data_IF_275943267337
#
_entry.id   IF_275943267337
#
_cell.length_a   1.000
_cell.length_b   1.000
_cell.length_c   1.000
_cell.angle_alpha   90.00
_cell.angle_beta   90.00
_cell.angle_gamma   90.00
#
_symmetry.space_group_name_H-M   'P 1'
#
loop_
_entity.id
_entity.type
_entity.pdbx_description
1 polymer ?
#
# COMPACT_ATOMS: atom_id res chain seq x y z
N UNK A 1 -55.95 23.75 -53.39
CA UNK A 1 -55.58 23.65 -52.18
C UNK A 1 -54.67 21.92 -51.68
N UNK A 2 -54.71 21.03 -52.10
CA UNK A 2 -53.71 19.65 -52.17
C UNK A 2 -52.32 20.42 -52.24
N UNK A 3 -51.65 20.98 -52.96
CA UNK A 3 -50.18 20.94 -53.50
C UNK A 3 -49.72 21.86 -52.04
N UNK A 4 -50.16 23.19 -51.62
CA UNK A 4 -49.79 23.65 -50.67
C UNK A 4 -49.44 23.15 -49.54
N UNK A 5 -50.37 22.16 -49.18
CA UNK A 5 -50.44 20.96 -47.87
C UNK A 5 -49.17 20.20 -48.11
N UNK A 6 -48.84 19.76 -49.10
CA UNK A 6 -47.40 19.08 -49.79
C UNK A 6 -46.28 19.67 -49.21
N UNK A 7 -46.23 21.10 -49.92
CA UNK A 7 -44.84 21.59 -49.73
C UNK A 7 -44.87 21.77 -48.47
N UNK A 8 -45.48 22.27 -47.59
CA UNK A 8 -45.57 22.89 -45.62
C UNK A 8 -45.12 21.35 -45.26
N UNK A 9 -45.55 20.24 -45.46
CA UNK A 9 -45.26 18.93 -44.89
C UNK A 9 -43.21 18.58 -45.55
N UNK A 10 -43.26 18.42 -46.67
CA UNK A 10 -41.89 18.64 -46.71
C UNK A 10 -40.80 19.63 -46.22
N UNK A 11 -41.35 20.70 -46.26
CA UNK A 11 -40.23 21.68 -45.25
C UNK A 11 -40.07 21.30 -43.70
N UNK A 12 -41.44 21.08 -43.32
CA UNK A 12 -41.09 20.27 -42.18
C UNK A 12 -40.33 19.30 -41.85
N UNK A 13 -40.18 18.20 -42.18
CA UNK A 13 -39.36 17.30 -42.04
C UNK A 13 -38.07 17.22 -42.75
N UNK A 14 -37.60 18.31 -43.29
CA UNK A 14 -35.99 19.08 -43.22
C UNK A 14 -35.86 20.05 -42.66
N UNK A 15 -36.54 20.45 -41.50
CA UNK A 15 -36.26 21.30 -40.76
C UNK A 15 -35.69 20.75 -39.51
N UNK A 16 -36.75 19.56 -39.17
CA UNK A 16 -36.53 18.24 -38.00
C UNK A 16 -35.46 17.91 -38.25
N UNK A 17 -34.70 17.19 -39.53
CA UNK A 17 -33.45 16.70 -39.84
C UNK A 17 -32.56 17.41 -39.69
N UNK A 18 -32.41 18.67 -40.08
CA UNK A 18 -31.42 19.09 -40.13
C UNK A 18 -31.32 19.57 -38.52
N UNK A 19 -32.41 20.07 -37.83
CA UNK A 19 -32.17 19.80 -36.19
C UNK A 19 -32.06 18.66 -35.68
N UNK A 20 -31.88 17.37 -35.70
CA UNK A 20 -31.58 16.10 -35.80
C UNK A 20 -30.20 16.42 -35.72
N UNK A 21 -29.58 16.29 -37.04
CA UNK A 21 -28.00 16.54 -37.79
C UNK A 21 -27.21 17.64 -36.65
N UNK A 22 -28.13 18.75 -36.16
CA UNK A 22 -27.28 20.04 -35.75
C UNK A 22 -27.09 19.61 -34.14
N UNK A 23 -28.08 18.39 -33.27
CA UNK A 23 -27.93 17.84 -32.15
C UNK A 23 -27.16 16.71 -32.46
N UNK A 24 -26.38 16.04 -33.34
CA UNK A 24 -26.01 15.16 -33.86
C UNK A 24 -24.23 15.65 -33.44
N UNK A 25 -24.46 16.61 -33.89
CA UNK A 25 -23.16 17.36 -34.40
C UNK A 25 -22.44 18.06 -33.33
N UNK A 26 -23.29 18.53 -32.82
CA UNK A 26 -23.27 19.10 -30.89
C UNK A 26 -22.87 18.06 -30.18
N UNK A 27 -23.14 17.05 -30.26
CA UNK A 27 -22.37 16.16 -28.93
C UNK A 27 -21.51 15.37 -29.93
N UNK A 28 -20.64 15.45 -30.99
CA UNK A 28 -19.81 14.67 -31.17
C UNK A 28 -18.65 16.14 -31.23
N UNK A 29 -19.28 17.14 -30.92
CA UNK A 29 -18.46 18.01 -30.70
C UNK A 29 -17.81 18.42 -29.13
N UNK A 30 -18.97 17.91 -28.46
CA UNK A 30 -18.83 18.06 -26.97
C UNK A 30 -17.84 16.69 -26.84
N UNK A 31 -18.22 15.32 -27.86
CA UNK A 31 -16.87 14.47 -26.82
C UNK A 31 -15.55 14.66 -27.56
N UNK A 32 -15.62 15.06 -28.97
CA UNK A 32 -14.69 15.38 -28.78
C UNK A 32 -13.35 16.75 -28.53
N UNK A 33 -14.27 17.41 -28.01
CA UNK A 33 -13.16 17.73 -27.18
C UNK A 33 -13.12 17.65 -25.63
N UNK A 34 -13.96 16.87 -25.07
CA UNK A 34 -13.38 16.79 -24.23
C UNK A 34 -12.28 15.34 -23.97
N UNK A 35 -12.61 14.26 -25.32
CA UNK A 35 -11.39 13.49 -25.84
C UNK A 35 -9.89 14.06 -25.87
N UNK A 36 -9.69 15.88 -26.39
CA UNK A 36 -8.68 16.82 -26.60
C UNK A 36 -8.23 16.70 -25.31
N UNK A 37 -9.51 17.55 -23.77
CA UNK A 37 -8.72 17.74 -22.87
C UNK A 37 -7.96 16.96 -22.08
N UNK A 38 -8.74 15.31 -22.25
CA UNK A 38 -7.80 14.35 -21.71
C UNK A 38 -6.57 14.35 -22.17
N UNK A 39 -6.43 13.81 -23.49
CA UNK A 39 -5.33 13.78 -23.75
C UNK A 39 -4.74 14.71 -24.17
N UNK A 40 -4.64 16.17 -24.45
CA UNK A 40 -3.69 17.61 -24.24
C UNK A 40 -3.31 17.85 -22.52
N UNK A 41 -4.54 18.07 -21.87
CA UNK A 41 -4.14 18.47 -20.80
C UNK A 41 -3.89 17.86 -20.04
N UNK A 42 -4.87 16.56 -19.53
CA UNK A 42 -4.26 15.97 -18.87
C UNK A 42 -3.45 14.35 -19.36
N UNK A 43 -3.02 14.16 -20.48
CA UNK A 43 -2.29 13.25 -20.76
C UNK A 43 -1.07 12.93 -19.84
N UNK A 44 -0.25 13.87 -19.92
CA UNK A 44 1.61 13.68 -18.76
C UNK A 44 0.99 13.01 -17.65
N UNK A 45 -0.48 13.64 -17.02
CA UNK A 45 -0.73 13.19 -15.46
C UNK A 45 -0.79 11.64 -15.61
N UNK A 46 -1.84 11.06 -16.65
CA UNK A 46 -1.84 9.81 -16.80
C UNK A 46 -0.60 9.00 -17.38
N UNK A 47 -0.08 9.33 -18.20
CA UNK A 47 0.58 9.20 -18.31
C UNK A 47 1.85 8.68 -17.69
N UNK A 48 2.46 9.98 -16.61
CA UNK A 48 3.30 9.53 -15.10
C UNK A 48 2.09 8.87 -14.04
N UNK A 49 0.97 8.43 -14.22
CA UNK A 49 0.14 7.76 -13.20
C UNK A 49 0.57 6.28 -14.14
N UNK A 50 0.46 5.93 -14.86
CA UNK A 50 0.70 4.59 -15.80
C UNK A 50 2.11 4.36 -15.46
N UNK A 51 3.35 5.51 -15.50
CA UNK A 51 4.14 5.05 -15.95
C UNK A 51 5.07 4.51 -14.27
N UNK A 52 4.50 5.10 -13.21
CA UNK A 52 4.72 4.99 -11.41
C UNK A 52 3.98 3.74 -11.49
N UNK A 53 3.32 3.24 -12.01
CA UNK A 53 2.53 1.95 -12.16
C UNK A 53 3.14 0.98 -12.81
N UNK A 54 3.68 1.18 -13.23
CA UNK A 54 4.29 -0.27 -13.90
C UNK A 54 6.02 -0.18 -14.27
N UNK A 55 6.62 0.78 -13.20
CA UNK A 55 8.21 1.01 -13.10
C UNK A 55 7.82 0.97 -11.99
N UNK A 56 7.84 -0.34 -10.58
CA UNK A 56 8.25 -0.16 -9.09
C UNK A 56 9.91 0.23 -9.49
N UNK A 57 10.19 1.05 -8.81
CA UNK A 57 11.77 1.66 -8.91
C UNK A 57 12.17 1.02 -7.43
N UNK A 58 13.13 -0.30 -7.60
CA UNK A 58 13.26 -0.95 -6.49
C UNK A 58 14.93 0.05 -5.70
N UNK A 59 14.73 0.86 -5.38
CA UNK A 59 15.68 1.54 -4.48
C UNK A 59 16.35 1.11 -3.52
N UNK A 60 17.92 0.37 -3.90
CA UNK A 60 18.73 -0.11 -3.13
C UNK A 60 18.82 0.72 -2.00
N UNK A 61 19.36 0.26 -0.83
CA UNK A 61 19.02 1.52 0.24
C UNK A 61 20.85 1.31 0.38
N UNK A 62 21.47 2.51 0.45
CA UNK A 62 22.94 3.30 0.36
C UNK A 62 23.03 3.45 1.43
N UNK A 63 24.18 2.86 2.27
CA UNK A 63 24.21 3.43 3.60
C UNK A 63 25.30 5.08 3.50
N UNK A 64 24.64 5.54 4.93
CA UNK A 64 25.11 7.22 4.78
C UNK A 64 26.73 7.48 5.04
N UNK A 65 27.16 8.56 5.20
CA UNK A 65 28.50 8.58 4.80
C UNK A 65 28.74 8.48 6.46
N UNK A 66 30.02 7.82 6.85
CA UNK A 66 30.86 8.15 8.27
C UNK A 66 30.81 8.97 8.81
N UNK A 67 30.47 9.57 9.80
CA UNK A 67 31.20 10.71 10.76
C UNK A 67 32.95 10.39 11.42
N UNK A 68 33.54 11.02 11.44
CA UNK A 68 34.91 10.86 11.85
C UNK A 68 35.48 11.58 12.57
N UNK A 69 36.25 11.37 14.25
CA UNK A 69 36.75 11.82 14.56
C UNK A 69 38.01 12.67 14.10
N UNK A 70 38.88 13.68 14.09
CA UNK A 70 40.32 14.41 14.00
C UNK A 70 41.46 13.04 13.50
N UNK A 71 41.19 12.03 14.38
CA UNK A 71 42.09 10.81 14.29
C UNK A 71 41.77 9.99 13.18
N UNK A 72 40.79 10.39 12.49
CA UNK A 72 40.18 9.10 11.51
C UNK A 72 39.44 8.07 12.12
N UNK A 73 38.84 8.02 13.30
CA UNK A 73 37.90 6.83 14.02
C UNK A 73 36.61 7.00 13.75
N UNK A 74 35.64 6.24 13.07
CA UNK A 74 34.62 6.20 13.16
C UNK A 74 33.57 7.03 14.12
N UNK A 75 33.35 7.83 14.74
CA UNK A 75 32.22 8.00 15.51
C UNK A 75 30.90 7.23 15.21
N UNK A 76 30.66 8.18 14.01
CA UNK A 76 29.18 7.15 13.44
C UNK A 76 29.42 6.65 12.29
N UNK A 77 28.64 4.92 12.38
CA UNK A 77 28.85 4.06 11.65
C UNK A 77 27.56 3.39 11.09
N UNK A 78 27.98 2.76 9.92
CA UNK A 78 26.79 2.20 9.48
C UNK A 78 27.26 0.72 9.80
N UNK A 79 25.83 0.04 10.30
CA UNK A 79 25.96 -1.77 10.19
C UNK A 79 25.00 -2.58 8.97
N UNK A 80 25.25 -3.67 8.16
CA UNK A 80 24.98 -4.05 7.56
C UNK A 80 24.01 -5.37 8.12
N UNK A 81 22.46 -4.88 7.82
CA UNK A 81 21.22 -5.83 8.03
C UNK A 81 20.79 -6.51 7.16
N UNK A 82 20.80 -7.94 7.10
CA UNK A 82 19.92 -8.98 6.02
C UNK A 82 18.40 -8.72 6.52
N UNK A 83 17.97 -8.66 5.44
CA UNK A 83 16.25 -7.85 5.83
C UNK A 83 15.81 -8.79 4.23
N UNK A 84 14.07 -8.94 4.94
CA UNK A 84 13.23 -9.34 4.23
C UNK A 84 12.25 -8.37 3.71
N UNK A 85 11.86 -8.47 2.96
CA UNK A 85 11.56 -7.21 2.31
C UNK A 85 10.44 -7.75 1.18
N UNK A 86 8.43 -6.73 1.29
CA UNK A 86 8.02 -7.56 0.15
C UNK A 86 7.00 -6.16 -0.13
N UNK A 87 6.89 -6.47 -1.77
CA UNK A 87 6.13 -5.42 -2.29
C UNK A 87 4.92 -5.83 -3.28
N UNK A 88 3.83 -5.50 -2.27
CA UNK A 88 2.51 -5.57 -2.78
C UNK A 88 2.40 -4.78 -4.32
N UNK A 89 2.75 -5.89 -5.26
CA UNK A 89 2.24 -6.01 -7.13
C UNK A 89 0.72 -5.42 -7.06
N UNK A 90 0.68 -4.62 -8.32
CA UNK A 90 -0.76 -4.68 -8.78
C UNK A 90 -1.56 -5.86 -9.16
N UNK A 91 -2.40 -5.89 -8.91
CA UNK A 91 -3.57 -7.33 -9.06
C UNK A 91 -3.30 -8.61 -8.18
N UNK A 92 -2.24 -8.61 -6.79
CA UNK A 92 -2.35 -9.71 -6.21
C UNK A 92 -3.73 -9.66 -5.23
N UNK A 93 -4.06 -11.05 -5.00
CA UNK A 93 -4.86 -10.68 -4.15
C UNK A 93 -4.87 -11.36 -3.25
N UNK A 94 -5.81 -11.07 -1.70
CA UNK A 94 -5.40 -11.26 -0.53
C UNK A 94 -4.81 -12.67 -0.08
N UNK A 95 -5.46 -13.86 -0.88
CA UNK A 95 -5.65 -15.01 -0.97
C UNK A 95 -3.92 -15.52 -1.34
N UNK A 96 -3.49 -14.83 -2.16
CA UNK A 96 -1.98 -14.96 -2.65
C UNK A 96 -1.25 -14.49 -1.47
N UNK A 97 -1.58 -13.26 -0.71
CA UNK A 97 -0.77 -12.65 0.48
C UNK A 97 -1.06 -13.41 0.99
N UNK A 98 -2.07 -14.34 1.58
CA UNK A 98 -1.98 -14.91 2.98
C UNK A 98 -1.15 -16.35 2.61
N UNK A 99 -1.26 -17.09 1.54
CA UNK A 99 -0.10 -17.87 1.11
C UNK A 99 1.18 -17.50 1.15
N UNK A 100 1.55 -16.54 0.53
CA UNK A 100 2.72 -16.45 0.86
C UNK A 100 3.36 -16.05 2.32
N UNK A 101 2.38 -15.14 3.05
CA UNK A 101 2.49 -15.17 4.64
C UNK A 101 2.88 -16.54 5.15
N UNK A 102 2.14 -17.30 4.78
CA UNK A 102 2.32 -19.29 5.74
C UNK A 102 3.47 -19.47 4.86
N UNK A 103 3.58 -19.19 3.73
CA UNK A 103 5.24 -19.91 2.95
C UNK A 103 6.16 -19.15 3.95
N UNK A 104 6.35 -17.77 4.19
CA UNK A 104 7.21 -17.30 4.93
C UNK A 104 7.49 -17.62 6.26
N UNK A 105 6.27 -17.78 6.60
CA UNK A 105 6.17 -18.18 8.34
C UNK A 105 6.91 -19.76 8.64
N UNK A 106 6.90 -20.23 7.70
CA UNK A 106 7.84 -21.82 7.78
C UNK A 106 9.28 -21.60 8.15
N UNK A 107 9.60 -20.30 7.33
CA UNK A 107 10.72 -20.02 7.50
C UNK A 107 11.59 -18.98 8.35
N UNK A 108 10.60 -18.00 8.48
CA UNK A 108 11.00 -16.79 9.30
C UNK A 108 10.50 -16.58 10.37
N UNK A 109 11.42 -16.38 11.55
CA UNK A 109 11.01 -16.21 13.01
C UNK A 109 10.45 -14.96 13.50
N UNK A 110 9.21 -14.60 13.65
CA UNK A 110 9.52 -12.74 13.99
C UNK A 110 9.58 -13.08 15.64
N UNK A 111 9.57 -11.27 15.52
CA UNK A 111 9.90 -11.39 16.62
C UNK A 111 8.54 -11.00 18.09
N UNK A 112 8.50 -11.66 18.91
CA UNK A 112 7.12 -11.13 20.27
C UNK A 112 6.39 -9.73 20.19
N UNK A 113 7.73 -8.97 19.98
CA UNK A 113 7.42 -7.61 20.09
C UNK A 113 6.11 -7.05 18.76
N UNK A 114 6.51 -8.01 17.70
CA UNK A 114 5.84 -7.57 16.67
C UNK A 114 4.57 -8.31 16.75
N UNK A 115 4.39 -9.51 17.24
CA UNK A 115 3.38 -10.28 17.34
C UNK A 115 2.52 -9.79 18.68
N UNK A 116 3.05 -9.63 19.28
CA UNK A 116 1.97 -8.33 21.15
C UNK A 116 1.79 -7.12 19.78
N UNK A 117 2.18 -6.76 18.66
CA UNK A 117 1.48 -5.12 18.70
C UNK A 117 0.32 -5.44 17.74
N UNK A 118 0.01 -7.04 17.26
CA UNK A 118 -1.53 -6.90 16.21
C UNK A 118 -2.36 -6.63 17.71
N UNK A 119 -3.20 -6.30 17.07
CA UNK A 119 -5.06 -5.94 17.60
C UNK A 119 -5.37 -6.52 17.61
N UNK A 120 -6.46 -6.34 18.57
CA UNK A 120 -8.06 -7.70 18.33
C UNK A 120 -8.91 -7.45 16.88
N UNK A 121 -8.46 -6.53 16.34
CA UNK A 121 -9.36 -6.03 15.22
C UNK A 121 -8.65 -7.08 13.99
N UNK A 122 -7.40 -7.38 14.28
CA UNK A 122 -6.18 -8.13 13.25
C UNK A 122 -7.06 -9.52 13.54
N UNK A 123 -6.78 -9.55 14.88
CA UNK A 123 -7.20 -11.16 15.06
C UNK A 123 -8.74 -11.79 15.08
N UNK A 124 -9.73 -10.45 14.78
CA UNK A 124 -10.92 -11.27 14.47
C UNK A 124 -11.12 -10.98 12.74
N UNK A 125 -10.08 -10.21 12.21
CA UNK A 125 -10.34 -10.04 10.82
C UNK A 125 -9.40 -11.55 10.10
N UNK A 126 -8.70 -12.56 11.18
CA UNK A 126 -7.56 -13.25 10.25
C UNK A 126 -8.67 -14.07 10.59
N UNK A 127 -9.17 -14.56 11.75
CA UNK A 127 -9.82 -15.31 12.38
C UNK A 127 -11.24 -15.87 10.91
N UNK A 128 -11.72 -14.59 10.84
CA UNK A 128 -12.80 -14.32 9.87
C UNK A 128 -12.37 -14.74 8.42
N UNK A 129 -11.30 -14.54 8.08
CA UNK A 129 -10.39 -15.40 6.63
C UNK A 129 -10.23 -16.18 7.02
N UNK A 130 -9.88 -17.11 8.03
CA UNK A 130 -9.56 -18.01 8.06
C UNK A 130 -10.71 -19.27 8.11
N UNK A 131 -11.71 -18.91 8.90
CA UNK A 131 -12.97 -19.38 9.07
C UNK A 131 -14.25 -18.78 8.03
N UNK A 132 -13.98 -18.66 6.92
CA UNK A 132 -14.43 -17.99 6.16
C UNK A 132 -16.28 -18.53 6.13
N UNK A 133 -17.09 -19.71 5.87
CA UNK A 133 -17.60 -20.38 6.11
C UNK A 133 -18.35 -19.81 7.54
N UNK A 134 -17.97 -20.21 8.41
CA UNK A 134 -18.26 -19.87 9.63
C UNK A 134 -18.54 -18.65 10.21
N UNK A 135 -17.66 -17.75 9.61
CA UNK A 135 -18.17 -16.20 9.96
C UNK A 135 -19.18 -16.09 8.91
N UNK A 136 -19.43 -16.35 7.90
CA UNK A 136 -20.39 -16.02 7.00
C UNK A 136 -22.26 -16.25 8.02
N UNK A 137 -21.86 -17.66 8.22
CA UNK A 137 -22.75 -17.96 9.67
C UNK A 137 -23.57 -17.34 10.52
N UNK A 138 -22.31 -15.92 10.86
CA UNK A 138 -22.77 -15.25 12.16
C UNK A 138 -23.46 -13.61 11.80
N UNK A 139 -23.87 -13.16 10.05
CA UNK A 139 -24.90 -12.72 9.73
C UNK A 139 -25.87 -13.44 9.13
N UNK A 140 -27.21 -13.12 9.69
CA UNK A 140 -28.72 -13.23 9.35
C UNK A 140 -29.07 -12.17 8.32
N UNK A 141 -30.22 -12.82 7.19
CA UNK A 141 -30.94 -12.29 6.49
C UNK A 141 -31.39 -11.16 7.04
N UNK A 142 -31.90 -11.17 8.43
CA UNK A 142 -32.97 -10.30 9.50
C UNK A 142 -31.56 -9.03 9.57
N UNK A 143 -30.70 -9.36 9.90
CA UNK A 143 -29.47 -8.06 10.34
C UNK A 143 -29.47 -7.53 9.04
N UNK A 144 -29.02 -8.02 7.88
CA UNK A 144 -29.37 -6.86 6.37
C UNK A 144 -30.37 -6.52 6.10
N UNK A 145 -31.67 -6.89 5.78
CA UNK A 145 -32.77 -6.27 6.01
C UNK A 145 -33.17 -5.22 7.22
N UNK A 146 -32.43 -5.39 7.94
CA UNK A 146 -32.45 -4.26 9.26
C UNK A 146 -31.64 -3.03 9.03
N UNK A 147 -30.62 -3.27 8.14
CA UNK A 147 -29.93 -1.87 7.81
C UNK A 147 -30.03 -1.20 6.22
N UNK A 148 -31.07 -2.23 5.53
CA UNK A 148 -31.97 -1.71 4.15
C UNK A 148 -33.04 -0.98 4.47
N UNK A 149 -33.64 -1.14 5.80
CA UNK A 149 -34.72 -0.50 5.98
C UNK A 149 -34.55 0.73 6.81
N UNK A 150 -32.83 0.79 7.39
CA UNK A 150 -32.17 2.43 7.68
C UNK A 150 -31.81 3.12 6.66
N UNK A 151 -32.19 2.63 4.98
CA UNK A 151 -31.50 3.04 4.35
C UNK A 151 -29.97 3.16 3.33
N UNK A 152 -29.38 2.05 4.85
CA UNK A 152 -28.22 1.88 4.26
C UNK A 152 -27.90 0.93 3.06
N UNK A 153 -27.27 1.45 2.18
CA UNK A 153 -26.76 0.42 0.70
C UNK A 153 -25.29 0.74 0.13
N UNK A 154 -25.18 -0.16 -1.05
CA UNK A 154 -24.04 -0.50 -1.66
C UNK A 154 -22.35 -0.62 -0.46
N UNK A 155 -21.32 0.04 0.06
CA UNK A 155 -20.24 0.00 0.46
C UNK A 155 -20.44 0.10 1.80
N UNK A 156 -21.40 1.06 2.32
CA UNK A 156 -21.80 1.57 3.38
C UNK A 156 -22.30 0.47 4.60
N UNK A 157 -23.19 -0.50 3.39
CA UNK A 157 -23.90 -1.77 4.09
C UNK A 157 -23.18 -2.96 3.89
N UNK A 158 -21.93 -3.37 3.24
CA UNK A 158 -20.59 -3.97 3.01
C UNK A 158 -19.95 -3.85 4.53
N UNK A 159 -20.11 -2.95 4.64
CA UNK A 159 -18.53 -1.77 6.36
C UNK A 159 -19.88 -2.39 7.38
N UNK A 160 -21.02 -2.17 7.40
CA UNK A 160 -21.63 -2.11 8.61
C UNK A 160 -21.77 -4.03 8.53
N UNK A 161 -21.70 -4.51 7.78
CA UNK A 161 -22.10 -6.19 8.11
C UNK A 161 -20.77 -6.60 8.34
N UNK A 162 -19.61 -6.12 7.92
CA UNK A 162 -18.38 -6.18 8.42
C UNK A 162 -18.12 -6.25 9.57
N UNK A 163 -18.20 -5.05 10.02
CA UNK A 163 -18.50 -4.25 11.60
C UNK A 163 -19.06 -5.55 12.43
N UNK A 164 -20.46 -5.73 12.21
CA UNK A 164 -21.00 -6.23 13.19
C UNK A 164 -20.91 -7.89 13.12
N UNK A 165 -20.49 -8.39 11.77
CA UNK A 165 -19.80 -9.57 11.98
C UNK A 165 -18.40 -9.59 12.95
N UNK A 166 -17.28 -8.65 12.79
CA UNK A 166 -16.08 -8.59 13.71
C UNK A 166 -16.56 -8.94 14.70
N UNK A 167 -17.95 -7.65 15.07
CA UNK A 167 -18.19 -7.78 16.87
C UNK A 167 -19.24 -9.24 17.05
N UNK A 168 -18.99 -9.94 16.19
CA UNK A 168 -19.61 -10.95 16.68
C UNK A 168 -18.84 -12.27 16.88
N UNK A 169 -17.38 -12.05 16.86
CA UNK A 169 -16.58 -12.67 16.94
C UNK A 169 -16.16 -12.89 18.45
N UNK A 170 -16.03 -14.17 19.30
CA UNK A 170 -15.70 -14.40 20.46
C UNK A 170 -14.84 -14.68 20.65
N UNK A 171 -14.37 -14.39 22.30
CA UNK A 171 -12.54 -14.51 22.36
C UNK A 171 -12.25 -16.27 22.71
N UNK A 172 -13.29 -16.85 23.12
CA UNK A 172 -12.66 -18.46 22.74
C UNK A 172 -12.55 -18.69 21.21
N UNK A 173 -13.57 -18.23 19.71
CA UNK A 173 -12.92 -18.44 18.55
C UNK A 173 -11.14 -17.57 18.00
N UNK A 174 -11.26 -16.66 19.18
CA UNK A 174 -10.04 -16.13 19.10
C UNK A 174 -8.65 -16.88 19.51
N UNK A 175 -8.98 -17.60 20.93
CA UNK A 175 -7.78 -18.52 21.59
C UNK A 175 -8.12 -20.15 20.69
N UNK A 176 -8.64 -20.00 19.21
CA UNK A 176 -8.51 -21.14 18.51
C UNK A 176 -7.31 -21.23 17.42
N UNK A 177 -6.75 -19.07 17.49
CA UNK A 177 -5.49 -19.11 16.82
C UNK A 177 -4.49 -19.57 17.21
N UNK A 178 -3.65 -20.45 16.74
CA UNK A 178 -2.38 -21.26 16.81
C UNK A 178 -1.34 -20.16 17.38
N UNK A 179 -0.25 -20.39 17.22
CA UNK A 179 1.11 -19.65 17.53
C UNK A 179 1.57 -19.09 16.39
N UNK A 180 1.00 -20.13 15.46
CA UNK A 180 1.68 -20.20 13.94
C UNK A 180 1.13 -19.31 13.00
N UNK A 181 -0.23 -19.45 13.48
CA UNK A 181 -1.55 -18.82 12.78
C UNK A 181 -0.99 -16.89 13.41
N UNK A 182 -0.44 -16.28 14.80
CA UNK A 182 -0.31 -15.25 15.06
C UNK A 182 1.06 -14.36 14.20
N UNK A 183 1.60 -15.93 14.25
CA UNK A 183 2.82 -15.19 13.56
C UNK A 183 2.42 -15.27 11.58
N UNK A 184 1.80 -15.80 10.94
CA UNK A 184 1.52 -15.63 10.03
C UNK A 184 0.70 -14.61 9.86
N UNK A 185 -0.18 -14.19 10.71
CA UNK A 185 -1.04 -13.00 10.73
C UNK A 185 -0.24 -11.65 11.14
N UNK A 186 1.14 -11.99 11.91
CA UNK A 186 2.21 -10.52 12.21
C UNK A 186 2.97 -10.22 10.67
N UNK A 187 3.44 -11.55 9.66
CA UNK A 187 3.71 -11.47 8.59
C UNK A 187 3.07 -10.50 7.67
N UNK A 188 1.92 -11.30 7.81
CA UNK A 188 0.66 -10.87 6.51
C UNK A 188 0.30 -8.54 6.94
N UNK A 189 0.61 -8.46 7.89
CA UNK A 189 0.43 -7.27 8.06
C UNK A 189 0.90 -6.41 7.78
N UNK A 190 2.30 -6.90 8.27
CA UNK A 190 3.23 -5.94 7.33
C UNK A 190 3.54 -6.10 5.88
N UNK A 191 3.39 -7.31 5.50
CA UNK A 191 3.09 -7.18 3.86
C UNK A 191 1.89 -5.94 3.73
N UNK A 192 0.99 -5.89 4.07
CA UNK A 192 -0.15 -5.03 3.65
C UNK A 192 -0.08 -3.62 4.35
N UNK A 193 0.86 -3.35 5.18
CA UNK A 193 1.27 -2.22 5.66
C UNK A 193 1.77 -1.50 4.32
N UNK A 194 2.00 0.22 4.68
CA UNK A 194 1.64 0.90 3.79
C UNK A 194 1.30 0.93 2.49
N UNK A 195 1.92 1.54 1.26
CA UNK A 195 1.61 1.97 0.03
C UNK A 195 2.22 0.57 -0.95
N UNK A 196 1.13 0.85 -1.89
CA UNK A 196 0.99 -0.19 -2.97
C UNK A 196 2.77 0.21 -3.78
N UNK A 197 3.24 -0.95 -4.46
CA UNK A 197 4.51 -0.55 -5.10
C UNK A 197 5.41 -0.58 -4.34
N UNK A 198 5.45 -0.27 -3.12
CA UNK A 198 6.51 0.43 -1.94
C UNK A 198 6.98 -0.84 -1.31
N UNK A 199 8.64 -1.16 -1.10
CA UNK A 199 8.61 -2.34 -0.57
C UNK A 199 8.62 -2.07 1.31
N UNK A 200 8.36 -3.03 1.82
CA UNK A 200 7.98 -3.33 2.98
C UNK A 200 8.34 -4.23 3.75
N UNK A 201 9.49 -3.62 5.11
CA UNK A 201 10.22 -4.23 5.48
C UNK A 201 9.61 -5.49 6.56
N UNK A 202 9.50 -6.81 6.21
CA UNK A 202 8.62 -8.07 7.33
C UNK A 202 9.70 -8.01 8.29
N UNK A 203 10.91 -8.00 8.51
CA UNK A 203 11.78 -8.63 9.20
C UNK A 203 13.41 -8.27 8.88
N UNK A 204 14.24 -7.54 10.00
CA UNK A 204 15.35 -7.11 10.21
C UNK A 204 16.32 -7.71 10.75
N UNK A 205 17.36 -7.39 10.29
CA UNK A 205 18.19 -8.56 11.14
C UNK A 205 18.18 -10.00 10.99
N UNK A 206 18.11 -10.60 9.74
CA UNK A 206 17.35 -12.14 9.61
C UNK A 206 18.89 -12.66 9.38
N UNK A 207 18.30 -13.94 10.31
CA UNK A 207 19.58 -14.51 10.33
C UNK A 207 20.40 -15.26 8.94
N UNK A 208 21.40 -15.66 8.96
CA UNK A 208 22.38 -15.89 7.94
C UNK A 208 21.62 -17.41 6.93
N UNK A 209 20.73 -18.29 8.17
CA UNK A 209 20.32 -19.52 7.33
C UNK A 209 19.14 -18.88 7.32
N UNK A 210 18.36 -17.74 7.62
CA UNK A 210 17.18 -18.17 7.31
C UNK A 210 16.90 -17.24 5.94
N UNK A 211 18.02 -16.24 5.84
CA UNK A 211 18.62 -15.23 4.55
C UNK A 211 18.83 -16.21 3.48
N UNK A 212 19.67 -17.23 3.89
CA UNK A 212 20.03 -17.88 2.72
C UNK A 212 18.50 -18.84 2.27
N UNK A 213 17.77 -19.59 3.17
CA UNK A 213 16.56 -20.51 2.50
C UNK A 213 15.99 -19.60 1.56
N UNK A 214 15.63 -18.13 2.17
CA UNK A 214 13.95 -17.42 1.75
C UNK A 214 14.96 -16.80 0.29
N UNK A 215 16.14 -16.42 0.00
CA UNK A 215 16.74 -16.19 -0.99
C UNK A 215 17.01 -17.34 -2.24
N UNK A 216 17.20 -18.34 -1.90
CA UNK A 216 16.83 -19.55 -2.62
C UNK A 216 15.52 -20.12 -3.36
N UNK A 217 14.87 -19.41 -2.39
CA UNK A 217 13.29 -19.43 -2.60
C UNK A 217 12.59 -18.74 -3.13
N UNK A 218 13.02 -17.39 -3.69
CA UNK A 218 12.46 -15.98 -3.98
C UNK A 218 11.52 -16.47 -5.15
N UNK A 219 11.65 -17.32 -6.47
CA UNK A 219 11.47 -17.85 -7.54
C UNK A 219 9.32 -18.13 -6.69
N UNK A 220 9.71 -19.03 -5.72
CA UNK A 220 8.55 -19.28 -5.00
C UNK A 220 7.38 -18.45 -4.29
N UNK A 221 7.88 -16.82 -3.96
CA UNK A 221 7.40 -16.07 -2.91
C UNK A 221 7.16 -14.90 -3.66
N UNK A 222 6.22 -14.80 -4.61
CA UNK A 222 5.80 -13.66 -5.14
C UNK A 222 5.89 -11.99 -4.68
N UNK A 223 6.65 -11.35 -4.67
CA UNK A 223 6.81 -9.91 -4.18
C UNK A 223 7.88 -9.81 -2.97
N UNK A 224 8.21 -10.83 -2.86
CA UNK A 224 9.30 -11.15 -1.38
C UNK A 224 10.79 -10.98 -1.99
N UNK A 225 11.28 -9.98 -1.33
CA UNK A 225 13.17 -9.86 -1.82
C UNK A 225 13.84 -10.34 -0.42
N UNK A 226 14.83 -10.57 -0.65
CA UNK A 226 16.50 -10.52 0.29
C UNK A 226 17.18 -9.89 0.09
N UNK A 227 16.83 -8.82 0.69
CA UNK A 227 17.59 -7.16 0.39
C UNK A 227 18.72 -6.84 1.56
N UNK A 228 19.99 -5.90 1.42
CA UNK A 228 20.37 -5.56 2.55
C UNK A 228 20.20 -4.43 2.99
N UNK A 229 19.81 -3.75 4.50
CA UNK A 229 19.82 -2.28 5.29
C UNK A 229 20.76 -2.15 6.02
N UNK A 230 20.36 -0.90 6.19
CA UNK A 230 21.53 -0.33 7.19
C UNK A 230 20.80 0.21 7.81
N UNK A 231 21.60 0.38 8.91
CA UNK A 231 21.45 0.91 10.67
C UNK A 231 22.56 1.91 11.33
N UNK A 232 22.11 2.97 11.50
CA UNK A 232 22.77 3.94 11.86
C UNK A 232 23.81 3.56 13.35
N UNK A 233 24.51 3.53 13.22
CA UNK A 233 25.34 3.03 15.22
C UNK A 233 26.26 4.23 14.92
N UNK A 234 25.67 4.47 16.90
CA UNK A 234 26.80 5.55 17.34
C UNK A 234 27.66 5.22 18.37
N UNK A 235 28.89 5.14 17.65
CA UNK A 235 29.83 4.64 18.57
C UNK A 235 30.01 5.09 19.73
N UNK A 236 30.52 4.44 21.28
CA UNK A 236 30.84 4.95 22.60
C UNK A 236 28.78 5.14 23.14
N UNK A 237 28.37 4.38 22.77
CA UNK A 237 26.91 4.27 23.27
C UNK A 237 25.99 5.77 23.57
N UNK A 238 26.17 5.68 22.20
CA UNK A 238 25.55 7.75 21.75
C UNK A 238 25.83 8.60 22.36
N UNK A 239 27.03 8.62 22.97
CA UNK A 239 27.88 9.80 23.65
C UNK A 239 28.05 10.74 22.20
N UNK A 240 27.60 11.77 22.42
CA UNK A 240 27.76 13.19 21.18
C UNK A 240 26.43 13.21 20.83
N UNK A 241 25.52 12.24 21.02
CA UNK A 241 24.36 12.17 19.97
C UNK A 241 23.48 13.78 19.92
N UNK A 242 23.71 14.16 21.14
CA UNK A 242 23.01 15.62 21.54
C UNK A 242 23.40 16.58 20.45
N UNK A 243 25.04 16.14 19.52
CA UNK A 243 25.75 17.37 18.97
C UNK A 243 25.35 16.55 17.65
N UNK A 244 25.71 15.45 17.36
CA UNK A 244 25.48 14.82 16.00
C UNK A 244 24.15 14.46 15.40
N UNK A 245 22.98 14.47 16.06
CA UNK A 245 22.09 14.35 16.10
C UNK A 245 21.48 12.67 15.92
N UNK A 246 20.03 12.71 15.20
CA UNK A 246 19.45 11.55 14.27
C UNK A 246 19.36 11.38 13.19
N UNK A 247 19.29 10.04 13.14
CA UNK A 247 18.70 9.84 11.18
C UNK A 247 16.70 9.40 11.47
N UNK A 248 16.09 9.61 10.80
CA UNK A 248 14.56 9.26 10.50
C UNK A 248 14.57 7.55 9.76
N UNK A 249 13.97 6.39 10.97
CA UNK A 249 13.94 5.19 10.52
C UNK A 249 13.20 4.50 8.75
N UNK A 250 13.22 3.78 8.46
CA UNK A 250 12.86 3.74 6.95
C UNK A 250 11.01 3.63 7.39
N UNK A 251 10.55 2.80 8.96
CA UNK A 251 9.07 3.19 8.98
C UNK A 251 8.98 4.66 9.20
N UNK A 252 9.65 5.51 9.40
CA UNK A 252 9.11 7.26 9.62
C UNK A 252 9.09 7.70 8.05
N UNK A 253 10.48 7.44 7.43
CA UNK A 253 10.41 7.93 6.27
C UNK A 253 10.88 9.32 6.24
N UNK A 254 10.61 10.43 5.28
CA UNK A 254 10.84 11.79 5.13
C UNK A 254 10.33 12.35 6.81
N UNK A 255 10.84 13.61 7.18
CA UNK A 255 9.82 14.27 7.91
C UNK A 255 8.63 15.33 7.36
N UNK A 256 7.63 15.28 8.23
CA UNK A 256 6.03 15.65 7.19
C UNK A 256 6.83 17.33 7.30
N UNK A 257 7.21 18.04 8.15
CA UNK A 257 7.86 19.63 7.73
C UNK A 257 8.50 19.82 6.83
N UNK A 258 9.20 18.93 6.07
CA UNK A 258 10.32 18.65 5.12
C UNK A 258 9.95 18.26 3.93
N UNK A 259 8.91 17.71 4.14
CA UNK A 259 8.25 16.45 3.16
C UNK A 259 8.28 17.35 1.08
N UNK A 260 8.08 18.65 1.45
CA UNK A 260 8.15 19.21 -0.04
C UNK A 260 9.55 19.50 -0.67
N UNK A 261 10.48 19.67 0.35
CA UNK A 261 11.68 20.06 0.07
C UNK A 261 12.53 18.61 -0.73
N UNK A 262 12.27 17.67 0.21
CA UNK A 262 13.11 16.40 -0.13
C UNK A 262 12.34 16.07 -1.41
N UNK A 263 10.76 16.15 -1.69
CA UNK A 263 10.02 15.32 -2.97
C UNK A 263 11.00 16.12 -4.43
N UNK A 264 10.88 17.59 -4.31
CA UNK A 264 11.50 18.23 -4.89
C UNK A 264 13.17 17.72 -5.62
N UNK A 265 13.78 17.57 -4.66
CA UNK A 265 15.57 16.71 -4.47
C UNK A 265 15.28 15.03 -5.30
N UNK A 266 14.26 14.77 -5.57
CA UNK A 266 14.13 12.99 -6.11
C UNK A 266 14.08 12.14 -5.07
N UNK A 267 13.60 12.58 -3.60
CA UNK A 267 13.77 11.76 -2.46
C UNK A 267 12.53 11.26 -2.78
N UNK A 268 12.22 9.43 -2.58
CA UNK A 268 10.83 8.80 -2.19
C UNK A 268 10.66 9.22 -0.50
N UNK A 269 9.76 9.02 -0.58
CA UNK A 269 8.72 9.07 1.23
C UNK A 269 9.39 8.14 2.36
N UNK A 270 9.96 7.52 1.80
CA UNK A 270 10.44 6.08 2.28
C UNK A 270 11.97 6.37 2.38
N UNK A 271 12.54 7.19 2.22
CA UNK A 271 13.84 7.36 2.36
C UNK A 271 14.19 8.43 3.38
N UNK A 272 15.71 7.75 4.44
CA UNK A 272 16.16 8.00 5.33
C UNK A 272 16.76 9.04 5.37
N UNK A 273 16.43 10.33 5.99
CA UNK A 273 17.18 11.53 5.82
C UNK A 273 17.59 12.25 8.00
N UNK A 274 18.67 12.63 7.70
CA UNK A 274 19.11 13.41 8.90
C UNK A 274 17.78 14.25 9.59
N UNK A 275 17.67 13.96 10.76
CA UNK A 275 16.23 14.72 11.58
C UNK A 275 16.97 15.75 12.47
N UNK A 276 18.42 16.06 13.12
CA UNK A 276 18.87 16.91 13.83
C UNK A 276 20.06 17.29 13.50
N UNK A 277 20.46 18.25 13.98
CA UNK A 277 21.81 18.65 13.78
C UNK A 277 22.93 18.39 12.55
N UNK A 278 23.98 17.62 13.36
CA UNK A 278 24.96 17.45 12.14
C UNK A 278 24.61 16.63 11.20
N UNK A 279 23.55 15.29 11.30
CA UNK A 279 22.97 14.14 10.58
C UNK A 279 22.08 15.15 9.78
N UNK A 280 21.22 16.17 10.31
CA UNK A 280 20.56 17.00 9.38
C UNK A 280 21.21 18.11 8.23
N UNK A 281 22.32 18.41 8.52
CA UNK A 281 23.25 19.20 7.41
C UNK A 281 23.83 18.71 6.44
N UNK A 282 23.94 17.72 6.90
CA UNK A 282 24.64 16.81 5.57
C UNK A 282 23.89 14.99 5.34
#
# INVERSE_FOLDING_TARGET
MKEQKSKKQKTYISIRLNIMFLCIFLLFSAIIMQLGKVQIVEGEAYKNQVENSQNAITSIPVPRGQILDREGKAVVNNKSLRTITYTRVKGITSEDILKTAKDLAKVLEMPEQDINKLTDIDKKDFWMQLNSKRAETKITKKDIEKFKEKGIEGKELDKKIEDLRRGRVTEVELAELTAEDLKVLAIKSKMTSGYQMAPQIIKKDVSEQEYAVISENLANLPGVDASVDWERIYVNDGLFRSVLGNVSNADEGLPRERLDYYLVRDYSRNDRVGKSYIEQQY
#
